data_IF_437638779230
#
_entry.id   IF_437638779230
#
_cell.length_a   1.000
_cell.length_b   1.000
_cell.length_c   1.000
_cell.angle_alpha   90.00
_cell.angle_beta   90.00
_cell.angle_gamma   90.00
#
_symmetry.space_group_name_H-M   'P 1'
#
loop_
_entity.id
_entity.type
_entity.pdbx_description
1 polymer ?
#
# COMPACT_ATOMS: atom_id res chain seq x y z
N UNK A 1 18.12 -10.78 -33.76
CA UNK A 1 17.14 -11.20 -33.04
C UNK A 1 18.13 -11.82 -32.06
N UNK A 2 17.91 -11.61 -30.77
CA UNK A 2 18.20 -12.55 -29.15
C UNK A 2 17.35 -13.83 -29.16
N UNK A 3 18.03 -14.74 -28.76
CA UNK A 3 17.35 -16.02 -28.35
C UNK A 3 16.96 -15.46 -26.58
N UNK A 4 15.88 -15.58 -26.32
CA UNK A 4 15.26 -15.85 -25.21
C UNK A 4 15.88 -16.90 -24.30
N UNK A 5 16.65 -16.98 -23.70
CA UNK A 5 17.07 -18.09 -22.82
C UNK A 5 16.09 -18.15 -21.44
N UNK A 6 15.39 -19.16 -21.47
CA UNK A 6 14.28 -19.80 -20.08
C UNK A 6 15.61 -20.16 -18.95
N UNK A 7 16.21 -19.12 -18.17
CA UNK A 7 17.05 -20.03 -17.06
C UNK A 7 16.20 -20.37 -15.66
N UNK A 8 14.93 -21.22 -15.99
CA UNK A 8 14.17 -22.24 -15.08
C UNK A 8 13.32 -20.96 -13.97
N UNK A 9 12.75 -21.81 -12.81
CA UNK A 9 12.74 -21.07 -11.94
C UNK A 9 13.77 -20.37 -11.08
N UNK A 10 13.85 -19.39 -10.67
CA UNK A 10 14.70 -18.43 -9.98
C UNK A 10 14.28 -18.97 -7.92
N UNK A 11 15.62 -19.46 -7.61
CA UNK A 11 15.02 -19.56 -6.50
C UNK A 11 15.91 -18.83 -5.53
N UNK A 12 14.66 -17.95 -5.12
CA UNK A 12 15.22 -16.77 -4.06
C UNK A 12 16.09 -16.50 -2.97
N UNK A 13 16.98 -15.74 -2.43
CA UNK A 13 17.84 -15.63 -1.48
C UNK A 13 16.65 -15.55 -0.15
N UNK A 14 16.82 -16.72 0.63
CA UNK A 14 16.37 -16.67 1.63
C UNK A 14 17.33 -15.52 2.93
N UNK A 15 18.19 -15.12 2.55
CA UNK A 15 18.86 -14.23 3.65
C UNK A 15 18.90 -12.87 2.47
N UNK A 16 18.00 -11.67 2.72
CA UNK A 16 18.04 -10.34 1.75
C UNK A 16 18.82 -9.75 1.83
N UNK A 17 19.96 -10.07 3.12
CA UNK A 17 21.13 -9.27 2.98
C UNK A 17 22.05 -9.43 1.85
N UNK A 18 22.17 -10.52 1.50
CA UNK A 18 23.36 -11.33 0.44
C UNK A 18 23.15 -10.78 -0.95
N UNK A 19 22.04 -10.11 -1.05
CA UNK A 19 21.46 -9.23 -2.28
C UNK A 19 22.23 -7.62 -2.48
N UNK A 20 23.29 -7.43 -3.30
CA UNK A 20 23.52 -6.06 -2.73
C UNK A 20 22.49 -4.55 -3.17
N UNK A 21 23.00 -3.73 -2.02
CA UNK A 21 21.98 -2.85 -2.98
C UNK A 21 21.95 -2.23 -4.09
N UNK A 22 20.93 -1.35 -4.86
CA UNK A 22 20.57 -1.06 -5.71
C UNK A 22 21.05 0.17 -6.16
N UNK A 23 22.51 0.38 -7.27
CA UNK A 23 23.22 1.14 -7.41
C UNK A 23 22.43 2.65 -8.00
N UNK A 24 21.98 3.84 -7.69
CA UNK A 24 21.53 4.94 -7.89
C UNK A 24 22.27 6.01 -8.57
N UNK A 25 23.73 5.52 -9.02
CA UNK A 25 24.55 6.81 -9.12
C UNK A 25 24.43 7.44 -10.75
N UNK A 26 23.20 6.95 -11.43
CA UNK A 26 22.88 7.47 -12.27
C UNK A 26 21.19 8.59 -12.02
N UNK A 27 20.70 8.32 -10.80
CA UNK A 27 19.56 9.10 -10.78
C UNK A 27 19.53 10.35 -10.80
N UNK A 28 20.67 11.14 -10.88
CA UNK A 28 20.54 12.27 -10.40
C UNK A 28 20.83 13.21 -12.12
N UNK A 29 21.45 12.06 -12.75
CA UNK A 29 21.19 12.77 -13.82
C UNK A 29 20.07 12.54 -15.01
N UNK A 30 18.92 11.97 -14.34
CA UNK A 30 17.85 11.85 -15.01
C UNK A 30 16.45 12.61 -15.09
N UNK A 31 16.64 13.59 -14.47
CA UNK A 31 15.69 14.69 -14.87
C UNK A 31 14.35 14.34 -14.54
N UNK A 32 14.19 13.32 -13.55
CA UNK A 32 12.66 12.64 -12.74
C UNK A 32 11.52 14.02 -12.18
N UNK A 33 10.48 14.03 -12.19
CA UNK A 33 9.67 14.95 -12.23
C UNK A 33 9.43 15.31 -10.62
N UNK A 34 10.04 14.19 -9.98
CA UNK A 34 10.26 14.71 -8.30
C UNK A 34 11.48 16.07 -8.25
N UNK A 35 10.90 17.14 -7.03
CA UNK A 35 11.77 18.05 -7.19
C UNK A 35 12.81 17.98 -6.64
N UNK A 36 12.93 16.71 -5.97
CA UNK A 36 13.82 16.23 -4.83
C UNK A 36 13.75 14.57 -4.84
N UNK A 37 15.56 14.31 -4.56
CA UNK A 37 15.62 12.56 -4.60
C UNK A 37 14.58 12.30 -3.69
N UNK A 38 13.74 11.00 -4.12
CA UNK A 38 13.30 10.07 -3.30
C UNK A 38 13.32 8.55 -3.70
N UNK A 39 14.34 8.09 -2.81
CA UNK A 39 14.42 6.69 -2.74
C UNK A 39 14.15 5.35 -1.95
N UNK A 40 13.69 4.57 -2.91
CA UNK A 40 13.46 3.07 -2.48
C UNK A 40 13.92 2.72 -2.03
N UNK A 41 13.84 2.13 -0.45
CA UNK A 41 14.97 0.76 0.05
C UNK A 41 13.97 -0.49 0.32
N UNK A 42 14.14 -1.08 0.95
CA UNK A 42 13.38 -2.28 1.38
C UNK A 42 14.21 -3.39 2.42
N UNK A 43 12.93 -3.10 3.41
CA UNK A 43 13.23 -4.00 4.73
C UNK A 43 13.11 -5.51 4.65
N UNK A 44 11.58 -5.22 3.37
CA UNK A 44 10.80 -7.10 3.75
C UNK A 44 10.66 -8.05 2.22
N UNK A 45 10.49 -8.83 2.27
CA UNK A 45 9.93 -9.27 0.62
C UNK A 45 8.91 -10.10 1.39
N UNK A 46 7.92 -10.35 0.58
CA UNK A 46 6.40 -10.78 1.11
C UNK A 46 5.62 -10.45 1.98
N UNK A 47 4.23 -10.86 2.36
CA UNK A 47 3.97 -10.41 3.39
C UNK A 47 3.76 -11.56 5.27
N UNK A 48 3.97 -11.37 6.03
CA UNK A 48 3.62 -11.81 7.30
C UNK A 48 2.36 -12.13 7.54
N UNK A 49 1.29 -11.52 7.30
CA UNK A 49 -0.29 -12.10 7.23
C UNK A 49 -0.33 -13.19 6.18
N UNK A 50 -0.21 -12.89 4.87
CA UNK A 50 -0.42 -14.28 3.87
C UNK A 50 -1.59 -14.59 4.02
N UNK A 51 -2.95 -13.97 4.18
CA UNK A 51 -3.90 -15.19 4.28
C UNK A 51 -5.10 -14.29 3.29
N UNK A 52 -4.62 -12.65 3.00
CA UNK A 52 -5.72 -12.44 2.20
C UNK A 52 -6.08 -12.99 0.74
N UNK A 53 -7.49 -13.54 0.84
CA UNK A 53 -8.34 -13.94 -0.39
C UNK A 53 -7.77 -13.63 -1.91
N UNK A 54 -7.64 -12.23 -2.12
CA UNK A 54 -7.85 -11.84 -3.01
C UNK A 54 -5.98 -11.19 -3.52
N UNK A 55 -5.26 -11.57 -2.34
CA UNK A 55 -3.96 -10.89 -3.05
C UNK A 55 -3.21 -12.00 -3.95
N UNK A 56 -2.84 -11.62 -4.80
CA UNK A 56 -1.58 -11.65 -5.95
C UNK A 56 0.13 -12.16 -5.09
N UNK A 57 -0.05 -11.13 -4.41
CA UNK A 57 1.44 -11.40 -3.68
C UNK A 57 1.87 -12.24 -2.55
N UNK A 58 0.47 -13.11 -2.57
CA UNK A 58 0.61 -14.37 -1.35
C UNK A 58 1.20 -15.54 -2.33
N UNK A 59 1.69 -15.66 -3.31
CA UNK A 59 1.92 -16.48 -4.98
C UNK A 59 3.12 -15.72 -5.68
N UNK A 60 2.96 -14.42 -5.74
CA UNK A 60 4.60 -14.28 -6.17
C UNK A 60 5.63 -13.79 -5.63
N UNK A 61 5.63 -13.19 -4.20
CA UNK A 61 6.71 -12.90 -3.42
C UNK A 61 7.01 -14.32 -2.41
N UNK A 62 6.27 -15.47 -2.40
CA UNK A 62 6.62 -16.41 -1.70
C UNK A 62 6.57 -16.19 -0.21
N UNK A 63 7.36 -17.03 0.54
CA UNK A 63 7.67 -16.51 1.69
C UNK A 63 8.17 -15.31 2.72
N UNK A 64 7.56 -15.10 3.75
CA UNK A 64 8.54 -13.40 4.37
C UNK A 64 9.80 -13.72 4.72
N UNK A 65 10.46 -12.54 4.52
CA UNK A 65 11.90 -12.50 4.98
C UNK A 65 12.19 -11.59 5.32
N UNK A 66 12.89 -10.58 6.06
CA UNK A 66 13.69 -9.74 6.08
C UNK A 66 15.04 -9.50 6.53
N UNK A 67 15.44 -7.80 6.11
CA UNK A 67 16.45 -7.80 6.45
C UNK A 67 16.33 -7.06 7.94
N UNK A 68 17.95 -7.42 8.77
CA UNK A 68 17.94 -6.57 9.90
C UNK A 68 17.47 -5.34 9.85
N UNK A 69 16.76 -4.31 10.70
CA UNK A 69 15.73 -2.79 10.56
C UNK A 69 17.63 -2.08 10.74
N UNK A 70 18.45 -2.24 11.23
CA UNK A 70 19.57 -1.49 11.47
C UNK A 70 20.39 -1.57 10.25
N UNK A 71 20.38 -2.67 9.66
CA UNK A 71 21.04 -2.75 8.10
C UNK A 71 20.42 -2.07 7.22
N UNK A 72 18.79 -1.93 7.76
CA UNK A 72 18.03 -0.55 6.08
C UNK A 72 18.38 0.61 6.81
N UNK A 73 18.06 0.93 8.43
CA UNK A 73 18.53 2.20 8.55
C UNK A 73 20.27 2.89 7.74
N UNK A 74 21.22 1.61 8.01
CA UNK A 74 22.69 2.00 7.53
C UNK A 74 22.69 2.44 6.17
N UNK A 75 21.92 1.36 5.23
CA UNK A 75 21.38 1.81 3.91
C UNK A 75 21.11 3.22 3.76
N UNK A 76 20.15 3.74 4.72
CA UNK A 76 19.59 5.15 4.27
C UNK A 76 19.98 6.22 4.66
N UNK A 77 21.65 5.84 5.58
CA UNK A 77 22.37 6.53 5.98
C UNK A 77 23.27 7.13 5.27
N UNK A 78 23.90 6.05 4.35
CA UNK A 78 24.79 6.16 3.05
C UNK A 78 23.86 6.70 2.41
N UNK A 79 22.48 6.29 1.99
CA UNK A 79 22.49 7.00 0.72
C UNK A 79 22.07 8.82 1.31
N UNK A 80 21.64 8.95 2.56
CA UNK A 80 21.55 10.50 2.89
C UNK A 80 23.06 11.31 2.43
N UNK A 81 24.06 10.44 3.04
CA UNK A 81 25.31 11.11 2.79
C UNK A 81 25.91 10.79 1.37
N UNK A 82 25.75 9.75 0.66
CA UNK A 82 25.91 9.35 -0.76
C UNK A 82 25.39 10.94 -1.88
N UNK A 83 24.10 10.79 -1.65
CA UNK A 83 23.30 11.64 -2.62
C UNK A 83 22.30 12.85 -1.87
N UNK A 84 22.12 13.06 -0.84
CA UNK A 84 22.04 14.00 -0.53
C UNK A 84 20.64 13.85 -0.22
N UNK A 85 20.06 12.68 -0.76
CA UNK A 85 18.64 12.42 -0.04
C UNK A 85 18.03 12.43 1.01
N UNK A 86 16.54 12.84 1.31
CA UNK A 86 16.45 12.89 2.73
C UNK A 86 15.09 11.92 2.73
N UNK A 87 14.61 11.96 1.52
CA UNK A 87 12.86 10.51 0.94
C UNK A 87 13.24 9.45 1.19
N UNK A 88 12.35 8.81 1.55
CA UNK A 88 12.47 7.06 1.70
C UNK A 88 11.46 6.52 1.53
N UNK A 89 10.89 5.94 -0.01
CA UNK A 89 10.30 5.20 -0.21
C UNK A 89 10.16 3.13 0.58
N UNK A 90 9.43 2.61 1.40
CA UNK A 90 9.87 1.78 1.84
C UNK A 90 9.17 0.82 0.67
N UNK A 91 9.63 0.12 0.08
CA UNK A 91 8.62 -1.15 -0.99
C UNK A 91 8.14 -2.01 -0.49
N UNK A 92 8.03 -2.17 0.54
CA UNK A 92 7.79 -3.24 1.08
C UNK A 92 6.31 -3.93 1.01
N UNK A 93 5.45 -4.79 0.65
CA UNK A 93 4.27 -5.30 0.81
C UNK A 93 3.43 -4.61 1.61
N UNK A 94 4.06 -5.05 3.24
CA UNK A 94 4.08 -4.68 4.37
C UNK A 94 4.89 -4.51 5.76
N UNK A 95 4.75 -3.16 6.19
CA UNK A 95 5.78 -3.24 7.40
C UNK A 95 5.02 -3.62 8.45
N UNK A 96 5.21 -4.80 9.03
CA UNK A 96 4.46 -5.08 10.50
C UNK A 96 4.88 -3.88 11.48
N UNK A 97 4.54 -3.94 12.58
CA UNK A 97 4.30 -3.17 13.81
C UNK A 97 5.92 -3.32 14.45
N UNK A 98 6.14 -4.73 14.93
CA UNK A 98 7.31 -5.08 15.10
C UNK A 98 8.95 -4.12 14.50
N UNK A 99 8.64 -4.61 13.49
CA UNK A 99 9.41 -4.13 12.23
C UNK A 99 9.53 -2.39 11.62
N UNK A 100 8.50 -2.20 12.18
CA UNK A 100 8.88 -0.37 12.33
C UNK A 100 9.28 -0.22 13.71
N UNK A 101 8.53 -0.48 14.55
CA UNK A 101 9.13 -0.01 15.82
C UNK A 101 10.98 -0.31 16.22
N UNK A 102 11.58 -1.31 15.65
CA UNK A 102 13.11 -1.91 15.33
C UNK A 102 13.51 -0.75 14.58
N UNK A 103 13.24 -0.65 13.26
CA UNK A 103 13.43 -0.05 12.39
C UNK A 103 13.70 2.39 12.69
N UNK A 104 12.46 2.43 13.61
CA UNK A 104 12.60 3.59 14.28
C UNK A 104 13.14 3.88 15.09
N UNK A 105 13.61 2.59 16.39
CA UNK A 105 15.15 2.73 16.73
C UNK A 105 16.07 2.85 16.13
N UNK A 106 16.38 1.99 15.07
CA UNK A 106 17.65 1.96 14.47
C UNK A 106 18.02 3.78 13.94
N UNK A 107 16.67 4.34 13.33
CA UNK A 107 17.03 5.35 12.89
C UNK A 107 17.08 6.50 13.65
N UNK A 108 16.25 6.66 14.92
CA UNK A 108 16.51 7.58 16.28
C UNK A 108 18.08 7.14 16.82
N UNK A 109 18.41 5.99 16.50
CA UNK A 109 20.13 5.59 17.07
C UNK A 109 20.70 6.45 16.64
N UNK A 110 20.77 6.39 14.80
CA UNK A 110 22.02 6.95 14.21
C UNK A 110 21.94 8.12 14.08
N UNK A 111 20.75 9.40 14.60
CA UNK A 111 20.30 10.53 14.23
C UNK A 111 19.73 10.74 12.90
N UNK A 112 19.83 10.09 12.31
CA UNK A 112 19.47 10.37 10.86
C UNK A 112 17.94 11.01 10.72
N UNK A 113 18.69 12.14 10.05
CA UNK A 113 17.29 13.02 9.47
C UNK A 113 17.08 12.75 8.27
N UNK A 114 15.89 11.60 8.08
CA UNK A 114 14.95 11.48 6.98
C UNK A 114 13.16 11.55 7.31
N UNK A 115 12.67 11.13 5.93
CA UNK A 115 11.21 11.27 6.02
C UNK A 115 11.19 10.14 4.98
N UNK A 116 10.37 9.38 5.67
CA UNK A 116 9.75 7.99 5.12
C UNK A 116 8.33 7.39 5.15
N UNK A 117 7.78 6.79 4.01
CA UNK A 117 6.80 6.18 4.00
C UNK A 117 6.66 4.62 4.25
N UNK A 118 5.97 4.17 4.42
CA UNK A 118 5.35 3.16 4.96
C UNK A 118 4.09 2.33 4.37
N UNK A 119 3.88 0.73 3.64
CA UNK A 119 2.66 0.61 3.76
C UNK A 119 2.79 -0.99 5.05
N UNK A 120 0.89 -0.57 5.13
CA UNK A 120 0.82 -1.33 6.89
C UNK A 120 -0.75 -1.73 6.52
N UNK A 121 -1.03 -2.33 7.30
CA UNK A 121 -2.61 -3.22 7.58
C UNK A 121 -2.68 -2.39 8.87
N UNK A 122 -4.01 -2.15 8.84
CA UNK A 122 -4.73 -2.01 10.21
C UNK A 122 -5.37 -2.49 11.18
N UNK A 123 -4.07 -2.98 12.27
CA UNK A 123 -4.21 -3.47 13.11
C UNK A 123 -3.62 -2.78 14.58
N UNK A 124 -4.46 -3.05 15.47
CA UNK A 124 -4.12 -2.91 17.08
C UNK A 124 -2.76 -2.96 17.75
N UNK A 125 -1.99 -3.50 16.64
CA UNK A 125 -0.07 -3.70 17.19
C UNK A 125 0.19 -2.05 16.83
N UNK A 126 -0.50 -1.26 15.97
CA UNK A 126 0.03 0.25 15.95
C UNK A 126 -0.45 0.86 16.73
N UNK A 127 0.12 0.44 18.25
CA UNK A 127 -0.05 1.35 19.10
C UNK A 127 0.06 3.13 19.34
N UNK A 128 -0.50 3.76 19.89
CA UNK A 128 0.06 5.59 19.96
C UNK A 128 1.79 5.47 20.35
N UNK A 129 2.04 4.28 21.32
CA UNK A 129 3.12 5.13 22.07
C UNK A 129 4.59 4.55 19.99
N UNK A 130 3.82 3.63 19.60
CA UNK A 130 4.97 3.23 18.18
C UNK A 130 4.41 4.06 17.02
N UNK A 131 3.21 4.83 16.57
CA UNK A 131 2.64 5.37 15.71
C UNK A 131 3.66 7.01 16.51
N UNK A 132 3.90 6.89 17.91
CA UNK A 132 4.69 8.39 18.21
C UNK A 132 6.39 8.28 17.97
N UNK A 133 6.77 7.43 18.71
CA UNK A 133 7.90 6.47 18.06
C UNK A 133 8.23 6.76 16.32
N UNK A 134 7.48 6.15 15.16
CA UNK A 134 7.71 6.16 14.35
C UNK A 134 7.58 7.57 13.81
N UNK A 135 6.84 8.03 13.77
CA UNK A 135 6.73 10.03 13.75
C UNK A 135 8.06 10.39 14.12
N UNK A 136 8.84 10.37 15.30
CA UNK A 136 9.92 10.58 15.75
C UNK A 136 11.12 10.41 14.58
N UNK A 137 10.73 9.47 14.16
CA UNK A 137 12.08 8.43 13.42
C UNK A 137 11.70 9.15 12.18
N UNK A 138 10.72 9.89 11.48
CA UNK A 138 10.71 10.61 10.25
C UNK A 138 9.59 9.85 9.51
N UNK A 139 8.82 9.08 9.45
CA UNK A 139 7.65 8.30 9.34
C UNK A 139 6.07 9.45 9.25
N UNK A 140 6.29 10.03 7.96
CA UNK A 140 5.42 11.56 7.76
C UNK A 140 3.98 10.80 6.99
N UNK A 141 4.33 9.52 6.22
CA UNK A 141 3.13 9.04 5.20
C UNK A 141 3.11 6.90 6.21
N UNK A 142 1.62 7.12 6.27
CA UNK A 142 1.34 5.58 5.68
C UNK A 142 0.43 5.16 5.12
N UNK A 143 0.84 4.40 4.32
CA UNK A 143 -0.54 3.58 2.96
C UNK A 143 -1.11 2.59 3.71
N UNK A 144 -2.38 2.73 4.39
CA UNK A 144 -3.07 1.53 5.03
C UNK A 144 -3.62 0.87 4.19
N UNK A 145 -3.69 -0.41 3.66
CA UNK A 145 -4.44 -1.49 3.31
C UNK A 145 -5.41 -1.67 3.46
N UNK A 146 -6.61 -1.05 3.88
CA UNK A 146 -8.05 -0.89 4.43
C UNK A 146 -8.74 -2.10 3.68
N UNK A 147 -9.09 -1.77 2.56
CA UNK A 147 -10.11 -2.52 1.57
C UNK A 147 -11.20 -2.48 1.83
N UNK A 148 -12.00 -2.26 2.83
CA UNK A 148 -13.18 -2.17 3.03
C UNK A 148 -13.85 -1.67 4.27
N UNK A 149 -14.77 -0.71 4.69
CA UNK A 149 -15.65 -0.45 5.87
C UNK A 149 -16.22 -1.42 6.44
N UNK A 150 -16.39 -2.20 5.34
CA UNK A 150 -17.79 -3.47 5.94
C UNK A 150 -16.66 -4.34 6.74
N UNK A 151 -17.28 -4.85 7.71
CA UNK A 151 -16.63 -6.29 9.22
C UNK A 151 -16.78 -7.40 8.08
N UNK A 152 -17.86 -7.73 7.52
CA UNK A 152 -18.60 -8.88 6.91
C UNK A 152 -17.67 -8.73 5.31
N UNK A 153 -17.00 -7.43 4.96
CA UNK A 153 -16.14 -7.59 3.71
C UNK A 153 -14.36 -7.87 3.88
N UNK A 154 -14.20 -7.37 5.32
CA UNK A 154 -12.83 -7.68 5.60
C UNK A 154 -12.65 -9.03 6.23
N UNK A 155 -14.03 -10.07 6.78
CA UNK A 155 -13.69 -10.96 6.75
C UNK A 155 -13.94 -12.34 5.45
N UNK A 156 -14.77 -11.99 4.69
CA UNK A 156 -14.78 -12.68 3.70
C UNK A 156 -13.37 -12.83 2.31
N UNK A 157 -12.55 -11.91 2.56
CA UNK A 157 -11.44 -11.24 1.98
C UNK A 157 -10.25 -11.62 3.09
N UNK A 158 -10.45 -12.55 4.62
CA UNK A 158 -9.75 -13.06 5.47
C UNK A 158 -8.63 -11.92 5.62
N UNK A 159 -9.29 -10.29 5.50
CA UNK A 159 -7.91 -9.05 5.90
C UNK A 159 -7.48 -9.31 7.29
N UNK A 160 -8.02 -10.32 8.22
CA UNK A 160 -7.97 -10.13 9.41
C UNK A 160 -7.53 -8.43 10.20
N UNK A 161 -8.22 -7.57 10.02
CA UNK A 161 -8.55 -6.16 10.72
C UNK A 161 -9.99 -5.98 11.08
N UNK A 162 -9.94 -5.21 11.76
CA UNK A 162 -11.66 -5.09 12.51
C UNK A 162 -11.51 -3.63 12.20
N UNK A 163 -12.85 -3.01 11.65
CA UNK A 163 -13.36 -1.92 11.33
C UNK A 163 -12.94 -0.98 12.61
N UNK A 164 -13.69 -1.19 13.86
CA UNK A 164 -13.29 -0.03 15.08
C UNK A 164 -11.80 0.10 14.77
N UNK A 165 -11.14 -1.19 15.47
CA UNK A 165 -9.57 -1.04 15.23
C UNK A 165 -9.45 -0.43 14.18
N UNK A 166 -9.50 -0.47 13.06
CA UNK A 166 -9.13 0.55 11.96
C UNK A 166 -9.19 1.64 12.10
N UNK A 167 -10.47 2.01 12.67
CA UNK A 167 -10.37 3.82 12.95
C UNK A 167 -9.41 4.00 14.33
N UNK A 168 -9.32 3.66 15.07
CA UNK A 168 -8.43 3.73 16.03
C UNK A 168 -7.11 3.60 15.87
N UNK A 169 -6.87 3.34 15.03
CA UNK A 169 -5.51 3.43 14.22
C UNK A 169 -4.81 4.64 13.71
N UNK A 170 -5.80 4.43 12.28
CA UNK A 170 -5.89 5.27 11.56
C UNK A 170 -5.84 7.27 12.30
N UNK A 171 -6.67 7.35 13.46
CA UNK A 171 -7.03 8.28 13.75
C UNK A 171 -5.74 9.07 14.87
N UNK A 172 -4.97 7.50 15.69
CA UNK A 172 -3.64 7.53 16.40
C UNK A 172 -2.34 7.81 15.59
N UNK A 173 -2.45 7.47 13.96
CA UNK A 173 -1.48 8.28 12.68
C UNK A 173 -1.63 9.27 12.80
N UNK A 174 -2.77 9.64 12.77
CA UNK A 174 -3.36 11.05 12.78
C UNK A 174 -2.87 12.16 13.53
N UNK A 175 -3.30 11.84 15.00
CA UNK A 175 -3.14 12.88 16.12
C UNK A 175 -1.65 12.45 16.30
N UNK A 176 -0.64 11.79 15.78
CA UNK A 176 1.05 11.61 15.79
C UNK A 176 1.68 12.39 14.30
N UNK A 177 0.61 13.09 13.67
CA UNK A 177 1.20 14.04 12.75
C UNK A 177 1.72 13.19 10.82
N UNK A 178 1.73 11.84 11.05
CA UNK A 178 1.75 11.28 10.27
C UNK A 178 0.76 10.94 8.87
N UNK A 179 1.00 11.00 7.64
CA UNK A 179 -0.77 11.22 6.90
C UNK A 179 -1.10 10.11 6.43
N UNK A 180 -2.25 9.89 6.67
CA UNK A 180 -3.03 8.54 6.20
C UNK A 180 -3.32 8.61 4.78
N UNK A 181 -2.89 7.29 3.29
CA UNK A 181 -3.57 7.06 2.70
C UNK A 181 -4.40 5.95 2.84
N UNK A 182 -5.60 5.70 2.41
CA UNK A 182 -6.07 4.42 2.39
C UNK A 182 -6.46 3.82 1.32
N UNK A 183 -5.94 2.57 1.07
CA UNK A 183 -6.30 1.28 -0.13
C UNK A 183 -7.22 0.79 0.11
N UNK A 184 -8.34 1.19 -0.94
CA UNK A 184 -9.85 0.38 -0.65
C UNK A 184 -10.28 -0.50 -2.08
N UNK A 185 -10.75 -1.43 -2.18
CA UNK A 185 -11.53 -2.40 -2.81
C UNK A 185 -12.46 -2.41 -2.91
N UNK A 186 -13.29 -1.50 -4.14
CA UNK A 186 -14.89 -1.88 -4.46
C UNK A 186 -15.58 -3.03 -5.01
N UNK A 187 -16.26 -3.11 -4.98
CA UNK A 187 -16.97 -4.39 -5.97
C UNK A 187 -16.01 -5.92 -6.08
N UNK A 188 -15.11 -6.05 -4.69
CA UNK A 188 -15.39 -7.49 -4.29
C UNK A 188 -16.15 -8.48 -4.15
N UNK A 189 -15.69 -10.34 -4.61
CA UNK A 189 -16.85 -11.08 -4.53
C UNK A 189 -17.90 -10.69 -3.39
N UNK A 190 -19.04 -10.58 -3.19
CA UNK A 190 -19.84 -10.68 -2.18
C UNK A 190 -20.03 -9.40 -1.40
N UNK A 191 -19.41 -8.27 -2.15
CA UNK A 191 -19.73 -6.49 -1.89
C UNK A 191 -21.29 -6.79 -2.30
N UNK A 192 -22.10 -5.55 -1.77
CA UNK A 192 -23.81 -5.51 -1.83
C UNK A 192 -23.67 -3.89 -1.49
N UNK A 193 -25.05 -3.11 -1.67
CA UNK A 193 -25.33 -1.75 -1.43
C UNK A 193 -25.33 -1.57 0.48
N UNK A 194 -25.22 -2.64 1.30
CA UNK A 194 -25.11 -2.73 2.71
C UNK A 194 -23.88 -2.50 2.37
N UNK A 195 -22.91 -3.62 2.55
CA UNK A 195 -21.42 -3.20 2.92
C UNK A 195 -20.94 -2.19 1.74
N UNK A 196 -21.45 -1.25 0.82
CA UNK A 196 -21.22 -0.29 0.59
C UNK A 196 -21.51 0.79 1.29
N UNK A 197 -22.23 0.58 1.77
CA UNK A 197 -22.98 1.78 3.31
C UNK A 197 -22.38 1.83 4.07
N UNK A 198 -21.71 0.79 4.76
CA UNK A 198 -20.78 0.45 6.07
C UNK A 198 -19.43 1.01 5.15
N UNK A 199 -19.39 0.84 4.46
CA UNK A 199 -17.79 1.29 3.70
C UNK A 199 -17.22 3.22 3.95
N UNK A 200 -18.82 3.40 2.80
CA UNK A 200 -18.73 5.04 3.31
C UNK A 200 -18.73 5.68 4.48
N UNK A 201 -19.86 4.67 5.40
CA UNK A 201 -20.15 5.32 7.32
C UNK A 201 -18.48 5.55 7.74
N UNK A 202 -17.87 4.07 7.45
CA UNK A 202 -16.73 4.10 8.13
C UNK A 202 -15.55 5.36 7.52
N UNK A 203 -15.33 5.61 6.18
CA UNK A 203 -15.01 6.86 6.00
C UNK A 203 -15.21 8.00 6.06
N UNK A 204 -16.26 8.27 6.38
CA UNK A 204 -17.14 9.84 7.10
C UNK A 204 -16.86 9.79 8.30
N UNK A 205 -16.80 8.50 9.06
CA UNK A 205 -16.39 9.00 10.50
C UNK A 205 -14.75 8.96 10.57
N UNK A 206 -13.74 8.29 10.14
CA UNK A 206 -12.52 9.06 9.31
C UNK A 206 -12.35 9.35 8.72
N UNK A 207 -12.65 10.91 8.04
CA UNK A 207 -12.65 11.46 7.33
C UNK A 207 -11.23 12.79 8.03
N UNK A 208 -11.57 13.14 9.39
CA UNK A 208 -10.39 13.57 9.41
C UNK A 208 -9.68 13.63 10.33
N UNK A 209 -9.13 12.60 9.45
CA UNK A 209 -7.86 11.71 9.91
C UNK A 209 -6.93 11.01 8.55
N UNK A 210 -7.92 11.21 7.34
CA UNK A 210 -7.73 10.35 6.43
C UNK A 210 -6.91 11.72 5.13
N UNK A 211 -6.01 11.84 4.88
CA UNK A 211 -5.59 12.40 3.50
C UNK A 211 -5.73 12.41 2.11
N UNK A 212 -5.48 11.15 2.05
CA UNK A 212 -5.84 10.22 1.07
C UNK A 212 -6.41 9.25 0.59
N UNK A 213 -7.16 8.79 -0.41
CA UNK A 213 -7.61 7.18 -0.55
C UNK A 213 -7.67 6.83 -2.23
N UNK A 214 -6.96 5.70 -2.38
CA UNK A 214 -7.57 4.90 -3.66
C UNK A 214 -8.00 4.43 -3.81
N UNK A 215 -9.09 4.50 -4.90
CA UNK A 215 -10.73 3.72 -5.10
C UNK A 215 -9.92 2.79 -5.90
N UNK A 216 -9.72 1.42 -5.85
CA UNK A 216 -9.87 0.62 -6.73
C UNK A 216 -10.83 -0.50 -6.99
N UNK A 217 -11.00 -0.51 -8.09
CA UNK A 217 -12.47 -2.27 -8.49
C UNK A 217 -11.34 -3.00 -8.59
N UNK A 218 -12.41 -4.10 -8.05
CA UNK A 218 -11.58 -5.25 -7.75
C UNK A 218 -11.44 -5.78 -8.92
N UNK A 219 -10.09 -6.19 -8.50
CA UNK A 219 -9.18 -7.31 -9.82
C UNK A 219 -9.13 -8.87 -9.41
N UNK A 220 -9.54 -9.78 -10.61
CA UNK A 220 -9.26 -11.13 -9.87
C UNK A 220 -7.78 -11.33 -10.70
N UNK A 221 -7.20 -11.70 -9.82
CA UNK A 221 -5.99 -12.34 -9.57
C UNK A 221 -5.85 -13.74 -10.02
N UNK A 222 -5.05 -14.21 -10.79
CA UNK A 222 -4.64 -16.03 -11.06
C UNK A 222 -4.34 -16.05 -9.65
N UNK A 223 -4.21 -17.48 -9.56
CA UNK A 223 -3.47 -18.43 -8.07
C UNK A 223 -4.20 -17.58 -6.83
N UNK A 224 -5.10 -16.58 -6.98
CA UNK A 224 -5.42 -16.43 -5.62
C UNK A 224 -6.31 -17.18 -5.07
N UNK A 225 -6.96 -17.58 -3.93
CA UNK A 225 -7.88 -18.50 -3.18
C UNK A 225 -9.27 -17.92 -3.64
N UNK A 226 -9.80 -16.46 -4.12
CA UNK A 226 -11.01 -16.49 -4.86
C UNK A 226 -10.68 -16.72 -6.24
N UNK A 227 -9.78 -16.85 -6.82
CA UNK A 227 -9.38 -17.58 -8.14
C UNK A 227 -10.33 -19.45 -8.70
N UNK A 228 -9.45 -19.53 -7.54
CA UNK A 228 -8.96 -21.38 -6.82
C UNK A 228 -10.50 -22.05 -6.87
N UNK A 229 -11.52 -20.96 -5.97
CA UNK A 229 -12.71 -21.43 -5.33
C UNK A 229 -13.63 -20.50 -5.85
N UNK A 230 -13.70 -20.53 -7.27
CA UNK A 230 -14.58 -19.52 -7.42
C UNK A 230 -16.13 -20.36 -7.70
N UNK A 231 -16.39 -21.34 -7.33
CA UNK A 231 -17.52 -21.90 -6.94
C UNK A 231 -17.84 -21.40 -5.49
N UNK A 232 -17.48 -21.50 -4.46
CA UNK A 232 -17.50 -21.00 -3.31
C UNK A 232 -17.98 -19.68 -3.26
N UNK A 233 -17.62 -18.51 -4.41
CA UNK A 233 -17.49 -16.91 -4.31
C UNK A 233 -18.44 -16.59 -4.94
N UNK A 234 -19.32 -17.39 -6.14
CA UNK A 234 -20.13 -17.03 -7.10
C UNK A 234 -19.57 -16.38 -8.16
N UNK A 235 -18.23 -16.94 -8.70
CA UNK A 235 -17.45 -16.64 -9.89
C UNK A 235 -17.29 -17.55 -10.51
N UNK A 236 -17.57 -16.62 -12.12
CA UNK A 236 -17.24 -17.37 -13.07
C UNK A 236 -15.73 -17.10 -13.78
N UNK A 237 -14.98 -17.16 -14.47
CA UNK A 237 -14.01 -17.17 -15.06
C UNK A 237 -14.00 -17.11 -16.41
N UNK A 238 -13.95 -16.10 -17.12
CA UNK A 238 -14.41 -15.99 -18.14
C UNK A 238 -13.25 -16.01 -19.20
N UNK A 239 -11.91 -15.96 -18.19
CA UNK A 239 -10.77 -16.69 -19.50
C UNK A 239 -9.52 -15.33 -18.99
N UNK A 240 -8.07 -15.08 -19.05
CA UNK A 240 -7.30 -13.79 -19.10
C UNK A 240 -7.00 -12.93 -19.88
N UNK A 241 -6.76 -12.44 -19.71
CA UNK A 241 -6.70 -11.03 -20.71
C UNK A 241 -5.73 -11.82 -21.80
N UNK A 242 -5.98 -11.16 -23.27
CA UNK A 242 -4.78 -11.39 -24.29
C UNK A 242 -3.95 -10.11 -24.17
N UNK A 243 -2.48 -10.61 -23.49
CA UNK A 243 -1.56 -9.81 -23.57
C UNK A 243 -0.92 -10.33 -24.70
N UNK A 244 -0.02 -9.56 -25.50
CA UNK A 244 1.08 -10.62 -26.85
C UNK A 244 1.90 -9.58 -26.65
N UNK A 245 3.25 -10.20 -26.46
CA UNK A 245 4.26 -10.32 -26.87
C UNK A 245 4.57 -8.69 -27.56
N UNK A 246 6.06 -8.36 -27.75
CA UNK A 246 6.10 -7.64 -29.28
C UNK A 246 6.31 -8.82 -30.00
N UNK A 247 6.26 -9.98 -29.81
CA UNK A 247 6.40 -10.83 -31.74
C UNK A 247 4.55 -11.25 -31.95
N UNK A 248 3.92 -10.62 -31.04
CA UNK A 248 2.43 -11.03 -31.71
C UNK A 248 2.14 -12.63 -30.20
N UNK A 249 2.82 -13.04 -29.16
CA UNK A 249 2.54 -14.33 -28.89
C UNK A 249 1.77 -13.88 -27.43
N UNK A 250 0.95 -15.09 -27.35
CA UNK A 250 0.08 -14.53 -26.05
C UNK A 250 0.95 -14.88 -24.74
N UNK A 251 0.83 -14.28 -24.26
CA UNK A 251 1.84 -13.57 -22.69
C UNK A 251 0.82 -13.89 -21.48
N UNK A 252 1.08 -14.81 -20.66
CA UNK A 252 0.42 -14.86 -19.46
C UNK A 252 0.08 -13.92 -18.45
N UNK A 253 -1.39 -13.40 -18.58
CA UNK A 253 -1.63 -11.71 -17.83
C UNK A 253 -2.62 -12.88 -16.24
N UNK A 254 -1.81 -12.14 -15.30
CA UNK A 254 -2.22 -12.82 -13.85
C UNK A 254 -3.57 -11.96 -13.49
N UNK A 255 -4.35 -11.52 -14.30
CA UNK A 255 -5.51 -10.41 -14.27
C UNK A 255 -6.24 -11.63 -14.89
N UNK A 256 -7.32 -11.61 -14.02
CA UNK A 256 -8.53 -13.27 -14.96
C UNK A 256 -10.02 -12.12 -15.32
N UNK A 257 -10.68 -12.06 -16.02
CA UNK A 257 -11.72 -11.83 -16.74
C UNK A 257 -12.82 -12.43 -15.88
N UNK A 258 -13.97 -11.93 -15.55
CA UNK A 258 -14.57 -13.22 -14.67
C UNK A 258 -16.09 -12.61 -14.68
N UNK A 259 -17.04 -13.00 -14.30
CA UNK A 259 -18.40 -12.41 -14.25
C UNK A 259 -19.42 -13.03 -12.72
N UNK A 260 -20.00 -12.39 -11.94
CA UNK A 260 -20.44 -13.10 -10.34
C UNK A 260 -21.67 -13.88 -11.14
N UNK A 261 -22.02 -14.80 -10.43
CA UNK A 261 -23.47 -15.51 -10.73
C UNK A 261 -24.56 -14.76 -10.29
N UNK A 262 -24.43 -13.34 -9.75
CA UNK A 262 -26.01 -12.71 -9.15
C UNK A 262 -25.91 -11.54 -10.28
N UNK A 263 -25.21 -11.36 -11.84
CA UNK A 263 -25.28 -10.25 -12.53
C UNK A 263 -25.27 -10.45 -13.45
N UNK A 264 -26.63 -9.90 -13.89
CA UNK A 264 -26.90 -9.67 -15.30
C UNK A 264 -25.99 -9.36 -16.50
N UNK A 265 -24.44 -10.16 -16.67
CA UNK A 265 -24.06 -9.85 -18.03
C UNK A 265 -22.82 -8.92 -17.72
N UNK A 266 -22.56 -8.55 -16.86
CA UNK A 266 -20.64 -7.46 -16.98
C UNK A 266 -20.24 -7.21 -15.62
N UNK A 267 -19.14 -7.99 -15.63
CA UNK A 267 -18.49 -8.11 -14.34
C UNK A 267 -17.57 -6.86 -13.66
N UNK A 268 -17.81 -5.74 -14.50
CA UNK A 268 -17.67 -4.99 -13.35
C UNK A 268 -18.86 -4.20 -13.01
N UNK A 269 -19.33 -4.38 -11.18
CA UNK A 269 -21.12 -4.02 -10.30
C UNK A 269 -20.60 -1.84 -10.59
N UNK A 270 -21.66 -2.03 -11.83
CA UNK A 270 -22.10 -0.27 -12.24
C UNK A 270 -22.55 0.40 -11.27
N UNK A 271 -23.04 -0.71 -10.12
CA UNK A 271 -23.22 0.51 -8.78
C UNK A 271 -22.07 0.83 -8.44
N UNK A 272 -20.74 0.31 -8.25
CA UNK A 272 -20.01 0.45 -7.15
C UNK A 272 -19.27 1.53 -7.94
N UNK A 273 -18.90 1.86 -9.32
CA UNK A 273 -18.18 3.35 -9.96
C UNK A 273 -19.50 3.97 -9.80
N UNK A 274 -20.42 4.41 -10.10
CA UNK A 274 -21.31 5.78 -10.04
C UNK A 274 -21.30 6.14 -8.49
N UNK A 275 -21.49 4.93 -7.80
CA UNK A 275 -21.10 5.91 -6.13
C UNK A 275 -20.44 5.95 -5.20
N UNK A 276 -19.16 5.40 -5.89
CA UNK A 276 -17.75 5.92 -5.36
C UNK A 276 -17.71 7.29 -5.74
N UNK A 277 -17.77 7.65 -7.35
CA UNK A 277 -17.80 8.54 -7.98
C UNK A 277 -18.52 9.79 -7.68
N UNK A 278 -19.77 9.43 -6.99
CA UNK A 278 -20.90 10.13 -6.06
C UNK A 278 -20.57 10.41 -4.51
N UNK A 279 -19.68 9.78 -4.22
CA UNK A 279 -19.51 10.06 -2.83
C UNK A 279 -17.62 10.68 -3.04
N UNK A 280 -17.03 10.68 -3.91
CA UNK A 280 -16.03 11.38 -4.25
C UNK A 280 -16.38 12.87 -4.42
N UNK A 281 -17.44 13.16 -5.07
CA UNK A 281 -18.03 13.94 -5.64
C UNK A 281 -18.48 15.26 -4.37
N UNK A 282 -19.14 14.29 -3.67
CA UNK A 282 -19.33 15.38 -2.30
C UNK A 282 -18.09 15.64 -1.69
N UNK A 283 -17.11 14.84 -1.51
CA UNK A 283 -16.08 15.22 -0.78
C UNK A 283 -14.95 15.85 -1.45
N UNK A 284 -14.75 16.80 -1.28
CA UNK A 284 -13.40 17.56 -1.91
C UNK A 284 -12.21 17.14 -1.45
N UNK A 285 -11.64 16.02 -1.77
CA UNK A 285 -10.30 15.90 -1.15
C UNK A 285 -9.44 16.65 -1.72
N UNK A 286 -8.66 17.24 -0.61
CA UNK A 286 -7.57 18.41 -1.41
C UNK A 286 -7.89 19.34 -2.36
N UNK A 287 -8.48 20.05 -1.86
CA UNK A 287 -8.83 21.12 -3.02
C UNK A 287 -7.63 21.94 -3.80
N UNK A 288 -6.40 20.99 -3.26
CA UNK A 288 -4.97 21.83 -3.96
C UNK A 288 -4.56 20.66 -4.65
N UNK A 289 -4.95 19.54 -4.57
CA UNK A 289 -4.29 18.32 -5.36
C UNK A 289 -5.37 17.75 -6.41
N UNK A 290 -5.97 18.10 -7.23
CA UNK A 290 -6.53 17.46 -8.67
C UNK A 290 -6.53 16.40 -9.77
N UNK A 291 -5.41 15.47 -8.63
CA UNK A 291 -4.83 14.18 -9.43
C UNK A 291 -5.07 12.90 -8.43
N UNK A 292 -6.18 13.11 -7.78
CA UNK A 292 -6.68 11.86 -7.11
C UNK A 292 -6.33 10.61 -7.41
N UNK A 293 -5.26 10.04 -7.07
CA UNK A 293 -4.95 8.05 -7.56
C UNK A 293 -4.14 8.33 -9.00
N UNK A 294 -3.53 9.87 -9.08
CA UNK A 294 -2.60 9.73 -10.43
C UNK A 294 -1.44 10.27 -9.99
N UNK A 295 -1.02 10.93 -8.93
CA UNK A 295 0.31 10.69 -8.26
C UNK A 295 0.80 10.01 -8.14
N UNK A 296 2.18 9.26 -8.14
CA UNK A 296 3.07 7.83 -7.64
C UNK A 296 2.95 8.66 -5.52
N UNK A 297 3.51 7.32 -5.24
CA UNK A 297 4.06 7.38 -4.24
C UNK A 297 5.05 8.84 -3.61
N UNK A 298 5.94 8.61 -4.23
CA UNK A 298 6.80 9.69 -3.98
C UNK A 298 6.22 10.82 -3.90
N UNK A 299 5.30 11.69 -4.75
CA UNK A 299 4.65 12.86 -4.62
C UNK A 299 3.81 12.76 -3.58
N UNK A 300 2.88 11.83 -2.88
CA UNK A 300 2.35 11.61 -1.94
C UNK A 300 3.56 11.92 -0.75
N UNK A 301 4.34 11.24 -0.63
CA UNK A 301 5.27 11.44 0.57
C UNK A 301 6.26 13.22 0.51
N UNK A 302 6.28 13.67 -0.47
CA UNK A 302 7.11 14.57 -0.99
C UNK A 302 5.76 15.84 -0.49
N UNK A 303 4.70 15.40 -0.64
CA UNK A 303 3.75 16.82 -0.26
C UNK A 303 3.47 16.56 1.61
N UNK A 304 3.41 15.47 1.96
CA UNK A 304 3.78 15.33 3.29
C UNK A 304 4.23 15.79 3.73
N UNK A 305 5.72 15.33 3.76
CA UNK A 305 6.92 16.50 4.78
C UNK A 305 6.45 18.10 4.19
N UNK A 306 6.22 18.42 3.48
CA UNK A 306 5.52 19.90 3.60
C UNK A 306 4.25 20.32 3.97
N UNK A 307 3.38 19.70 3.92
CA UNK A 307 2.56 19.83 4.59
C UNK A 307 2.47 20.27 6.12
N UNK A 308 3.80 18.68 6.85
CA UNK A 308 4.70 18.57 8.32
C UNK A 308 4.62 20.26 8.95
N UNK A 309 5.61 20.49 7.46
CA UNK A 309 6.32 21.90 7.76
C UNK A 309 5.55 23.23 7.72
N UNK A 310 4.17 23.16 7.16
CA UNK A 310 3.10 23.99 6.90
C UNK A 310 2.58 24.28 8.24
N UNK A 311 2.97 23.80 9.23
CA UNK A 311 1.47 23.64 10.76
C UNK A 311 0.20 23.43 10.07
N UNK A 312 -0.41 22.61 9.98
CA UNK A 312 -2.03 22.32 9.87
C UNK A 312 -2.55 22.81 11.03
N UNK A 313 -3.40 23.59 10.95
CA UNK A 313 -4.39 24.80 11.74
C UNK A 313 -4.83 23.87 12.92
N UNK A 314 -4.53 23.07 13.96
CA UNK A 314 -5.08 22.14 14.70
C UNK A 314 -3.90 21.88 15.41
N UNK A 315 -3.23 20.64 14.71
CA UNK A 315 -2.46 19.89 14.89
C UNK A 315 -1.16 20.03 15.17
N UNK A 316 -0.73 20.55 16.53
CA UNK A 316 0.92 20.96 16.84
C UNK A 316 0.92 19.49 17.49
N UNK A 317 2.45 19.39 17.09
CA UNK A 317 2.98 18.34 17.69
C UNK A 317 3.09 18.98 19.03
N UNK A 318 2.72 17.82 19.80
CA UNK A 318 2.60 18.20 21.27
C UNK A 318 4.13 18.17 21.85
N UNK A 319 4.39 19.49 22.26
CA UNK A 319 5.68 19.99 22.54
C UNK A 319 6.12 18.80 23.95
N UNK A 320 6.98 18.00 24.16
CA UNK A 320 7.02 17.26 25.31
C UNK A 320 7.71 17.80 26.53
#
# INVERSE_FOLDING_TARGET
>A
CGTIHYSGKAVAPDDLTLLPPPDFTRLADNGYFNPVPVMPVYGCRGCKWRRCRFCAHNSSFGRYRSRPPAAVAQEMLERRVRFGCRHFYVVDQYVDPVYLDALSDAILALGLDCRFQVMARTVGEYTPALLYKAARAGCCWISWGMESGSQRMLDRMNKGTRVDTSLEVIRSAADEGISNLLMMIFGAPGSDAAALEETFTFLDRAWDSIDGMTASAFVLFDQTDFSRHTDRYGLEILGGNRILDLEGKPVHDMKLRFRRESEDGHGESPLAAGEIDAWERRKVWLPELPFHGRLCCEHYLLYADAMQARTRPGKRLRSA
#
